data_IF_591427519625
#
_entry.id   IF_591427519625
#
_cell.length_a   1.000
_cell.length_b   1.000
_cell.length_c   1.000
_cell.angle_alpha   90.00
_cell.angle_beta   90.00
_cell.angle_gamma   90.00
#
_symmetry.space_group_name_H-M   'P 1'
#
loop_
_entity.id
_entity.type
_entity.pdbx_description
1 polymer ?
#
# COMPACT_ATOMS: atom_id res chain seq x y z
N UNK A 1 -7.55 -11.26 18.05
CA UNK A 1 -9.08 -10.85 17.36
C UNK A 1 -8.49 -11.97 15.99
N UNK A 2 -9.78 -12.23 15.06
CA UNK A 2 -9.66 -12.66 13.71
C UNK A 2 -8.24 -13.09 12.84
N UNK A 3 -7.87 -13.88 13.04
CA UNK A 3 -6.42 -14.52 11.96
C UNK A 3 -7.25 -13.81 10.61
N UNK A 4 -7.58 -12.74 9.66
CA UNK A 4 -7.59 -12.77 8.50
C UNK A 4 -7.00 -13.77 7.51
N UNK A 5 -6.86 -15.02 7.72
CA UNK A 5 -6.37 -16.22 7.33
C UNK A 5 -5.94 -15.82 5.13
N UNK A 6 -4.76 -16.10 4.56
CA UNK A 6 -4.51 -16.00 3.58
C UNK A 6 -5.72 -16.07 2.35
N UNK A 7 -6.80 -16.75 3.10
CA UNK A 7 -7.79 -17.04 2.05
C UNK A 7 -9.36 -15.58 2.31
N UNK A 8 -8.72 -14.97 3.29
CA UNK A 8 -10.01 -13.69 3.50
C UNK A 8 -9.76 -12.34 2.83
N UNK A 9 -8.21 -12.54 2.36
CA UNK A 9 -8.45 -11.30 1.40
C UNK A 9 -8.92 -11.61 -0.56
N UNK A 10 -10.18 -11.00 -0.23
CA UNK A 10 -10.82 -11.04 -1.42
C UNK A 10 -10.65 -9.79 -2.18
N UNK A 11 -9.61 -9.25 -2.38
CA UNK A 11 -9.22 -7.76 -2.90
C UNK A 11 -8.03 -7.78 -3.10
N UNK A 12 -7.64 -7.42 -4.55
CA UNK A 12 -5.82 -6.84 -5.29
C UNK A 12 -5.83 -5.65 -4.83
N UNK A 13 -4.96 -5.13 -4.47
CA UNK A 13 -4.26 -3.91 -4.91
C UNK A 13 -3.21 -3.21 -5.72
N UNK A 14 -2.98 -2.80 -6.67
CA UNK A 14 -2.19 -2.48 -7.47
C UNK A 14 -1.08 -1.18 -6.99
N UNK A 15 0.17 -1.77 -6.93
CA UNK A 15 1.24 -0.66 -6.27
C UNK A 15 2.64 0.13 -7.11
N UNK A 16 2.08 0.84 -7.32
CA UNK A 16 3.68 1.40 -7.74
C UNK A 16 4.60 1.92 -7.20
N UNK A 17 5.97 1.61 -7.60
CA UNK A 17 7.05 2.14 -6.71
C UNK A 17 7.69 2.75 -7.46
N UNK A 18 7.83 4.56 -6.42
CA UNK A 18 8.00 5.57 -6.66
C UNK A 18 9.61 5.65 -6.30
N UNK A 19 9.99 5.96 -7.17
CA UNK A 19 11.46 6.47 -7.27
C UNK A 19 12.01 7.76 -7.57
N UNK A 20 12.69 8.69 -6.56
CA UNK A 20 13.45 9.94 -7.39
C UNK A 20 14.88 9.02 -7.53
N UNK A 21 15.18 9.41 -8.83
CA UNK A 21 15.81 9.65 -9.47
C UNK A 21 16.26 10.11 -10.82
N UNK A 22 16.15 11.07 -10.32
CA UNK A 22 17.33 12.37 -11.22
C UNK A 22 18.89 12.50 -10.73
N UNK A 23 19.41 13.11 -11.92
CA UNK A 23 20.65 13.85 -11.78
C UNK A 23 21.11 15.09 -10.68
N UNK A 24 19.56 15.09 -10.28
CA UNK A 24 19.60 16.38 -9.46
C UNK A 24 18.35 15.97 -8.18
N UNK A 25 17.40 14.91 -8.19
CA UNK A 25 16.87 14.49 -7.08
C UNK A 25 15.04 14.46 -7.44
N UNK A 26 14.70 15.81 -8.97
CA UNK A 26 13.60 15.80 -8.97
C UNK A 26 13.12 15.10 -9.77
N UNK A 27 13.25 14.08 -10.71
CA UNK A 27 12.38 13.17 -11.62
C UNK A 27 11.26 12.30 -10.60
N UNK A 28 10.46 12.12 -10.55
CA UNK A 28 10.10 10.86 -10.08
C UNK A 28 9.88 9.72 -10.80
N UNK A 29 10.34 8.76 -10.73
CA UNK A 29 10.55 7.47 -12.02
C UNK A 29 9.25 6.37 -11.08
N UNK A 30 8.24 6.19 -11.96
CA UNK A 30 7.33 4.95 -11.45
C UNK A 30 8.17 3.92 -11.72
N UNK A 31 7.88 3.15 -11.31
CA UNK A 31 8.96 1.52 -11.27
C UNK A 31 7.86 0.90 -11.90
N UNK A 32 7.32 -0.54 -12.08
CA UNK A 32 7.34 -1.25 -12.47
C UNK A 32 6.16 -1.83 -11.70
N UNK A 33 4.80 -1.54 -12.01
CA UNK A 33 3.62 -1.67 -10.88
C UNK A 33 3.77 -3.78 -10.47
N UNK A 34 3.23 -3.57 -9.41
CA UNK A 34 3.06 -5.07 -9.02
C UNK A 34 1.78 -5.15 -7.94
N UNK A 35 1.13 -6.30 -7.96
CA UNK A 35 -0.22 -6.67 -7.29
C UNK A 35 -0.04 -7.36 -5.62
N UNK A 36 -0.53 -6.97 -4.71
CA UNK A 36 -0.39 -7.55 -3.40
C UNK A 36 -2.18 -7.80 -3.01
N UNK A 37 -1.94 -8.93 -2.72
CA UNK A 37 -3.31 -9.02 -1.86
C UNK A 37 -3.64 -8.36 -0.69
N UNK A 38 -5.00 -7.71 -0.82
CA UNK A 38 -5.23 -6.81 0.45
C UNK A 38 -6.47 -6.80 0.42
N UNK A 39 -7.08 -6.17 1.50
CA UNK A 39 -8.26 -5.68 2.28
C UNK A 39 -8.32 -4.36 2.24
N UNK A 40 -9.32 -3.61 1.00
CA UNK A 40 -9.09 -1.97 1.51
C UNK A 40 -10.45 -1.54 2.43
N UNK A 41 -10.32 -1.12 3.21
CA UNK A 41 -11.47 0.07 4.14
C UNK A 41 -11.55 1.54 3.56
N UNK A 42 -12.54 1.84 3.23
CA UNK A 42 -12.86 3.49 3.29
C UNK A 42 -12.92 4.23 4.45
N UNK A 43 -12.07 4.89 4.65
CA UNK A 43 -11.89 5.51 6.24
C UNK A 43 -12.02 6.65 6.18
N UNK A 44 -12.05 7.66 6.47
CA UNK A 44 -12.13 8.78 7.24
C UNK A 44 -11.23 9.40 8.85
N UNK A 45 -10.26 8.45 8.83
CA UNK A 45 -9.82 8.61 10.06
C UNK A 45 -8.61 9.63 10.06
N UNK A 46 -8.27 10.49 11.25
CA UNK A 46 -7.47 11.01 11.50
C UNK A 46 -6.11 10.54 11.69
N UNK A 47 -4.80 10.28 11.00
CA UNK A 47 -3.89 9.49 11.12
C UNK A 47 -2.30 10.36 11.25
N UNK A 48 -1.60 9.42 11.92
CA UNK A 48 -0.20 10.31 12.00
C UNK A 48 0.92 9.86 11.09
N UNK A 49 1.47 10.61 9.87
CA UNK A 49 2.12 9.97 9.09
C UNK A 49 3.52 9.55 9.64
N UNK A 50 4.74 8.98 8.58
CA UNK A 50 5.33 8.87 9.37
C UNK A 50 6.43 9.84 9.74
N UNK A 51 6.44 11.30 9.40
CA UNK A 51 6.99 12.11 9.68
C UNK A 51 6.53 13.25 10.41
N UNK A 52 4.96 12.25 11.56
CA UNK A 52 4.94 13.13 12.69
C UNK A 52 3.41 13.77 12.12
N UNK A 53 3.10 13.99 10.94
CA UNK A 53 2.38 15.32 10.22
C UNK A 53 0.83 14.73 10.26
N UNK A 54 0.08 15.16 10.80
CA UNK A 54 -1.26 14.87 10.68
C UNK A 54 -1.83 14.80 9.59
N UNK A 55 -2.24 13.89 8.85
CA UNK A 55 -3.20 13.68 7.77
C UNK A 55 -4.67 12.69 7.82
N UNK A 56 -5.78 13.39 7.30
CA UNK A 56 -6.65 12.67 7.32
C UNK A 56 -6.71 11.41 5.82
N UNK A 57 -6.45 10.29 6.59
CA UNK A 57 -6.22 8.95 5.62
C UNK A 57 -7.76 8.67 5.39
N UNK A 58 -7.75 8.63 3.86
CA UNK A 58 -9.22 8.34 2.96
C UNK A 58 -9.50 6.40 3.53
N UNK A 59 -8.47 6.01 3.03
CA UNK A 59 -8.31 4.63 2.81
C UNK A 59 -7.85 4.25 3.46
N UNK A 60 -7.97 2.60 3.82
CA UNK A 60 -7.02 1.69 4.96
C UNK A 60 -6.46 0.69 4.28
N UNK A 61 -5.13 0.43 3.47
CA UNK A 61 -5.11 -1.00 2.77
C UNK A 61 -4.09 -2.06 3.76
N UNK A 62 -5.18 -3.03 4.04
CA UNK A 62 -4.38 -3.86 4.82
C UNK A 62 -3.92 -4.91 3.80
N UNK A 63 -2.63 -5.40 4.35
CA UNK A 63 -1.92 -6.45 3.20
C UNK A 63 -0.91 -7.65 4.34
N UNK A 64 -0.76 -8.51 3.66
CA UNK A 64 0.30 -9.73 4.32
C UNK A 64 1.58 -9.54 3.32
N UNK A 65 1.64 -8.35 2.65
CA UNK A 65 2.95 -8.02 1.02
C UNK A 65 2.91 -9.81 0.91
N UNK A 66 1.93 -10.33 0.39
CA UNK A 66 2.10 -11.97 -0.57
C UNK A 66 0.94 -11.11 -1.50
N UNK A 67 1.58 -12.50 -2.39
CA UNK A 67 0.26 -12.04 -3.53
C UNK A 67 0.19 -13.82 -3.77
N UNK A 68 -0.52 -14.37 -4.13
CA UNK A 68 -1.04 -15.68 -4.93
C UNK A 68 -0.61 -16.51 -3.81
N UNK A 69 0.15 -16.29 -2.52
CA UNK A 69 0.91 -16.79 -1.65
C UNK A 69 2.41 -16.81 -1.37
N UNK A 70 3.09 -16.24 -2.47
CA UNK A 70 4.33 -15.37 -2.45
C UNK A 70 4.61 -13.92 -2.10
N UNK A 71 5.85 -14.30 -1.09
CA UNK A 71 6.43 -12.93 -0.74
C UNK A 71 6.37 -11.81 -1.91
N UNK A 72 5.31 -10.28 -1.74
CA UNK A 72 5.98 -9.41 -2.50
C UNK A 72 6.67 -8.51 -1.82
N UNK A 73 7.39 -7.39 -2.58
CA UNK A 73 8.05 -6.06 -2.34
C UNK A 73 7.17 -5.71 -1.16
N UNK A 74 7.06 -5.09 0.09
CA UNK A 74 6.58 -3.89 0.76
C UNK A 74 6.68 -2.74 0.12
N UNK A 75 5.18 -2.24 0.06
CA UNK A 75 5.06 -0.65 -0.27
C UNK A 75 6.22 0.45 0.51
N UNK A 76 6.46 1.05 0.22
CA UNK A 76 7.03 2.25 0.96
C UNK A 76 6.37 3.52 0.92
N UNK A 77 6.59 4.64 1.83
CA UNK A 77 5.69 5.76 1.82
C UNK A 77 6.34 6.53 0.73
N UNK A 78 5.42 7.40 -0.25
CA UNK A 78 5.11 7.93 -1.02
C UNK A 78 5.20 7.27 -2.72
N UNK A 79 5.03 6.02 -2.20
CA UNK A 79 4.46 4.92 -3.51
C UNK A 79 3.17 5.01 -3.35
N UNK A 80 2.41 4.86 -4.77
CA UNK A 80 1.52 5.18 -5.10
C UNK A 80 0.59 3.83 -5.03
N UNK A 81 -0.87 3.62 -4.75
CA UNK A 81 -1.68 2.69 -4.62
C UNK A 81 -2.92 2.86 -5.26
N UNK A 82 -3.25 1.70 -6.16
CA UNK A 82 -4.53 1.60 -6.95
C UNK A 82 -5.53 0.45 -6.17
N UNK A 83 -6.46 1.00 -5.69
CA UNK A 83 -7.43 -0.65 -5.75
C UNK A 83 -8.10 -1.62 -7.15
N UNK A 84 -7.67 -2.92 -6.91
CA UNK A 84 -7.87 -3.53 -7.72
C UNK A 84 -6.16 -3.94 -8.79
N UNK A 85 -6.98 -4.33 -9.95
CA UNK A 85 -5.84 -4.74 -11.46
C UNK A 85 -5.46 -3.63 -12.12
N UNK A 86 -4.67 -2.90 -12.37
CA UNK A 86 -4.29 -1.73 -12.83
C UNK A 86 -3.07 -1.95 -13.63
N UNK A 87 -2.47 -2.99 -13.40
CA UNK A 87 -1.13 -3.44 -14.46
C UNK A 87 -1.45 -2.83 -15.79
N UNK A 88 -2.17 -2.69 -16.16
CA UNK A 88 -2.19 -2.44 -18.00
C UNK A 88 -1.83 -0.98 -18.30
N UNK A 89 -2.24 -0.26 -16.78
CA UNK A 89 -1.98 1.91 -16.67
C UNK A 89 -0.32 1.56 -16.45
N UNK A 90 0.84 1.99 -17.23
CA UNK A 90 1.99 2.35 -16.70
C UNK A 90 2.32 3.40 -15.71
N UNK A 91 1.33 4.11 -16.05
CA UNK A 91 1.51 6.12 -15.20
C UNK A 91 0.22 5.66 -14.06
N UNK A 92 0.37 5.55 -12.79
CA UNK A 92 -0.69 5.58 -11.36
C UNK A 92 -1.57 6.89 -11.40
N UNK A 93 -1.28 8.09 -12.03
CA UNK A 93 -2.15 9.01 -12.39
C UNK A 93 -3.45 8.95 -13.23
N UNK A 94 -2.95 7.97 -14.10
CA UNK A 94 -4.43 7.14 -15.42
C UNK A 94 -5.17 6.03 -14.63
N UNK A 95 -4.48 6.02 -13.83
CA UNK A 95 -5.60 4.63 -13.73
C UNK A 95 -7.02 5.23 -13.02
N UNK A 96 -7.97 4.17 -13.63
CA UNK A 96 -9.02 4.61 -13.62
C UNK A 96 -9.46 4.01 -12.00
N UNK A 97 -9.91 5.13 -11.47
CA UNK A 97 -10.44 4.59 -10.10
C UNK A 97 -9.59 5.27 -9.09
N UNK A 98 -8.10 6.45 -9.66
CA UNK A 98 -7.60 7.23 -8.72
C UNK A 98 -6.35 6.09 -7.69
N UNK A 99 -5.51 6.93 -8.20
CA UNK A 99 -4.06 6.23 -7.03
C UNK A 99 -4.08 7.16 -6.15
N UNK A 100 -3.60 5.98 -4.73
CA UNK A 100 -3.50 7.18 -3.71
C UNK A 100 -2.27 6.77 -3.51
N UNK A 101 -1.25 8.11 -2.81
CA UNK A 101 -0.28 8.04 -2.31
C UNK A 101 -0.42 7.23 -1.14
N UNK A 102 0.87 6.46 -0.52
CA UNK A 102 0.89 5.90 0.56
C UNK A 102 2.10 6.89 1.19
N UNK A 103 0.94 7.33 2.68
CA UNK A 103 1.42 8.04 3.25
C UNK A 103 1.93 7.66 4.87
N UNK A 104 1.28 6.58 5.17
CA UNK A 104 1.59 5.93 6.54
C UNK A 104 1.96 4.26 6.75
N UNK A 105 2.39 3.50 6.36
CA UNK A 105 3.11 2.19 6.41
C UNK A 105 3.25 1.81 8.07
N UNK A 106 2.12 1.43 8.77
CA UNK A 106 2.11 0.80 10.00
C UNK A 106 2.53 -0.31 9.84
N UNK A 107 3.98 -0.90 10.06
CA UNK A 107 4.08 -2.58 9.83
C UNK A 107 3.87 -2.62 11.24
N UNK A 108 3.17 -3.55 12.05
CA UNK A 108 3.47 -4.19 13.44
C UNK A 108 4.72 -5.20 13.28
N UNK A 109 5.68 -4.77 13.85
CA UNK A 109 6.96 -5.99 14.48
C UNK A 109 6.61 -6.81 15.13
N UNK A 110 5.66 -7.76 14.66
CA UNK A 110 5.34 -9.06 15.28
C UNK A 110 5.79 -10.37 15.36
N UNK A 111 7.59 -9.55 15.71
CA UNK A 111 8.38 -10.56 16.09
C UNK A 111 8.00 -11.27 17.68
N UNK A 112 7.22 -10.27 18.34
CA UNK A 112 6.90 -10.36 19.55
C UNK A 112 5.61 -10.96 19.97
N UNK A 113 4.55 -10.76 19.43
CA UNK A 113 3.20 -11.08 19.66
C UNK A 113 2.31 -11.72 18.15
N UNK A 114 2.15 -12.69 18.27
CA UNK A 114 1.44 -13.38 16.47
C UNK A 114 0.13 -13.10 17.02
N UNK A 115 -0.73 -11.79 16.80
CA UNK A 115 -1.74 -11.86 15.90
C UNK A 115 -2.11 -10.45 15.70
N UNK A 116 -2.24 -10.25 14.69
CA UNK A 116 -2.76 -8.93 14.14
C UNK A 116 -2.33 -8.72 12.32
N UNK A 117 -3.16 -7.92 11.04
CA UNK A 117 -2.80 -8.33 10.31
C UNK A 117 -1.33 -7.50 9.92
N UNK A 118 -0.53 -8.41 9.12
CA UNK A 118 0.89 -7.82 8.82
C UNK A 118 1.62 -6.68 8.38
N UNK A 119 0.49 -5.88 7.96
CA UNK A 119 0.98 -4.48 7.64
C UNK A 119 0.17 -3.85 7.32
N UNK A 120 -0.47 -2.49 8.05
CA UNK A 120 -1.81 -1.12 7.24
C UNK A 120 -1.18 -0.21 7.23
N UNK A 121 -1.41 0.02 5.56
CA UNK A 121 -0.97 0.52 4.94
C UNK A 121 -2.26 1.68 4.44
N UNK A 122 -2.00 3.58 4.94
CA UNK A 122 -3.13 4.54 5.04
C UNK A 122 -2.84 5.18 4.02
N UNK A 123 -3.12 6.13 3.20
CA UNK A 123 -3.47 7.09 1.96
C UNK A 123 -3.98 8.17 2.16
#
# INVERSE_FOLDING_TARGET
MAKMSRWSYKSVATVYPVSKGGKWGDETIYGEPYLIDCNWVDSNEKAIDADGSEFISRSVFNTEALHKGKPVKLPEIGYYIAKGDTRITLDPREVEGGSSIIKAIDGFDTRMFRQDPDYKIRT
#
